data_IF_501973184162
#
_entry.id   IF_501973184162
#
_cell.length_a   1.000
_cell.length_b   1.000
_cell.length_c   1.000
_cell.angle_alpha   90.00
_cell.angle_beta   90.00
_cell.angle_gamma   90.00
#
_symmetry.space_group_name_H-M   'P 1'
#
loop_
_entity.id
_entity.type
_entity.pdbx_description
1 polymer ?
#
# COMPACT_ATOMS: atom_id res chain seq x y z
N UNK A 1 4.69 16.18 30.05
CA UNK A 1 5.77 16.19 28.67
C UNK A 1 4.53 15.72 28.15
N UNK A 2 4.24 16.62 26.81
CA UNK A 2 3.38 16.50 26.00
C UNK A 2 3.77 16.13 24.43
N UNK A 3 3.75 14.51 24.72
CA UNK A 3 4.62 13.97 23.51
C UNK A 3 3.94 13.59 22.69
N UNK A 4 4.18 14.50 21.03
CA UNK A 4 3.42 14.19 20.42
C UNK A 4 4.68 13.55 18.83
N UNK A 5 3.98 12.73 18.57
CA UNK A 5 4.55 11.99 17.43
C UNK A 5 5.06 12.75 16.05
N UNK A 6 6.14 12.97 15.23
CA UNK A 6 6.38 13.59 14.17
C UNK A 6 5.24 12.54 13.24
N UNK A 7 5.32 11.18 12.90
CA UNK A 7 4.62 10.41 12.17
C UNK A 7 4.18 9.31 12.94
N UNK A 8 2.79 8.72 12.02
CA UNK A 8 2.15 7.78 12.94
C UNK A 8 2.08 6.81 11.46
N UNK A 9 2.29 5.15 12.02
CA UNK A 9 2.62 4.71 11.17
C UNK A 9 0.88 3.20 11.29
N UNK A 10 0.40 2.77 10.38
CA UNK A 10 -0.66 1.27 11.21
C UNK A 10 -0.58 0.63 10.17
N UNK A 11 -0.01 -0.46 10.31
CA UNK A 11 0.19 -2.15 9.96
C UNK A 11 -1.18 -3.13 9.94
N UNK A 12 -0.89 -4.11 10.06
CA UNK A 12 -2.20 -5.34 10.60
C UNK A 12 -2.67 -4.66 11.56
N UNK A 13 -4.49 -4.87 11.41
CA UNK A 13 -5.37 -4.82 12.79
C UNK A 13 -6.01 -6.07 12.57
N UNK A 14 -6.03 -6.55 14.02
CA UNK A 14 -7.17 -8.38 13.74
C UNK A 14 -8.60 -7.75 13.74
N UNK A 15 -9.10 -6.67 14.04
CA UNK A 15 -10.25 -6.58 14.25
C UNK A 15 -10.63 -5.25 14.10
N UNK A 16 -11.90 -4.92 13.71
CA UNK A 16 -12.46 -3.70 13.62
C UNK A 16 -12.04 -2.92 15.11
N UNK A 17 -11.93 -3.38 16.07
CA UNK A 17 -12.17 -2.62 17.01
C UNK A 17 -10.60 -1.87 17.13
N UNK A 18 -9.63 -2.28 16.71
CA UNK A 18 -8.08 -2.09 16.59
C UNK A 18 -8.21 -0.89 15.79
N UNK A 19 -9.06 -0.81 14.48
CA UNK A 19 -9.28 0.32 13.74
C UNK A 19 -9.84 1.33 14.00
N UNK A 20 -10.61 1.49 15.33
CA UNK A 20 -11.22 2.42 15.66
C UNK A 20 -10.52 2.68 17.13
N UNK A 21 -9.42 1.91 17.85
CA UNK A 21 -8.66 2.72 18.34
C UNK A 21 -7.21 3.09 17.80
N UNK A 22 -7.05 2.78 16.42
CA UNK A 22 -6.39 3.63 15.71
C UNK A 22 -6.76 4.74 15.73
N UNK A 23 -7.81 5.29 15.04
CA UNK A 23 -8.88 6.38 14.94
C UNK A 23 -9.05 7.48 16.22
N UNK A 24 -8.93 6.61 17.43
CA UNK A 24 -8.84 7.67 18.39
C UNK A 24 -7.58 8.04 18.84
N UNK A 25 -6.59 7.11 18.74
CA UNK A 25 -5.15 7.66 19.08
C UNK A 25 -4.60 8.82 17.98
N UNK A 26 -5.02 8.44 16.78
CA UNK A 26 -4.82 9.40 15.69
C UNK A 26 -5.20 10.99 16.56
N UNK A 27 -7.13 11.17 16.36
CA UNK A 27 -7.84 12.21 16.60
C UNK A 27 -6.63 12.44 18.01
N UNK A 28 -5.97 11.83 19.09
CA UNK A 28 -6.03 12.62 20.39
C UNK A 28 -4.56 13.12 20.35
N UNK A 29 -3.97 12.29 19.57
CA UNK A 29 -2.06 12.77 19.30
C UNK A 29 -1.56 13.01 18.00
N UNK A 30 -2.35 13.05 17.13
CA UNK A 30 -2.15 13.89 15.88
C UNK A 30 -1.69 15.41 15.52
N UNK A 31 -0.90 15.78 15.35
CA UNK A 31 -0.81 17.51 15.02
C UNK A 31 -1.27 18.06 13.49
N UNK A 32 -1.22 18.84 12.93
CA UNK A 32 -1.80 18.99 11.83
C UNK A 32 -0.47 18.57 10.91
N UNK A 33 0.84 18.82 11.32
CA UNK A 33 2.16 18.48 10.34
C UNK A 33 2.53 16.94 10.51
N UNK A 34 1.74 16.32 11.47
CA UNK A 34 2.30 14.65 11.81
C UNK A 34 2.05 13.90 10.30
N UNK A 35 2.75 13.02 9.83
CA UNK A 35 2.92 12.54 9.28
C UNK A 35 2.22 11.20 9.42
N UNK A 36 1.22 10.87 8.57
CA UNK A 36 0.30 9.59 9.03
C UNK A 36 0.17 8.48 7.66
N UNK A 37 1.09 7.50 7.84
CA UNK A 37 1.00 6.50 6.87
C UNK A 37 0.41 5.54 7.29
N UNK A 38 -0.92 4.84 6.72
CA UNK A 38 -1.98 3.79 7.10
C UNK A 38 -1.83 2.48 5.90
N UNK A 39 -1.22 1.21 6.04
CA UNK A 39 -0.95 0.19 5.30
C UNK A 39 -2.40 -0.51 5.68
N UNK A 40 -3.55 -0.65 4.35
CA UNK A 40 -4.66 -1.20 5.12
C UNK A 40 -4.86 -3.14 4.61
N UNK A 41 -3.70 -3.79 5.12
CA UNK A 41 -4.00 -4.93 5.69
C UNK A 41 -4.94 -5.89 5.63
N UNK A 42 -5.28 -6.26 4.36
CA UNK A 42 -6.88 -7.37 4.42
C UNK A 42 -6.93 -8.14 3.47
N UNK A 43 -6.02 -8.58 2.68
CA UNK A 43 -5.81 -9.20 1.55
C UNK A 43 -5.00 -9.54 0.65
N UNK A 44 -4.72 -10.09 -0.22
CA UNK A 44 -3.17 -10.51 -1.18
C UNK A 44 -3.67 -10.90 -2.33
N UNK A 45 -3.10 -11.12 -3.73
CA UNK A 45 -3.35 -12.47 -4.53
C UNK A 45 -5.28 -12.57 -5.06
N UNK A 46 -5.87 -11.26 -4.96
CA UNK A 46 -7.25 -11.37 -4.80
C UNK A 46 -8.27 -12.12 -4.05
N UNK A 47 -7.56 -12.33 -2.85
CA UNK A 47 -8.04 -13.12 -2.02
C UNK A 47 -7.94 -12.49 -0.83
N UNK A 48 -8.90 -12.42 0.53
CA UNK A 48 -9.27 -11.63 1.28
C UNK A 48 -8.04 -12.68 2.54
N UNK A 49 -7.62 -11.69 3.60
CA UNK A 49 -6.87 -12.66 4.77
C UNK A 49 -8.03 -13.01 5.78
N UNK A 50 -7.81 -14.17 6.81
CA UNK A 50 -8.76 -14.96 7.56
C UNK A 50 -9.25 -13.92 8.06
N UNK A 51 -8.84 -13.00 8.36
CA UNK A 51 -9.20 -11.56 9.95
C UNK A 51 -10.27 -10.94 9.29
N UNK A 52 -10.49 -11.07 7.65
CA UNK A 52 -11.08 -9.90 6.98
C UNK A 52 -13.05 -10.10 7.47
N UNK A 53 -13.16 -9.05 7.84
CA UNK A 53 -14.94 -8.81 7.75
C UNK A 53 -15.20 -7.50 7.32
N UNK A 54 -16.16 -7.71 6.22
CA UNK A 54 -16.66 -5.87 6.29
C UNK A 54 -16.78 -5.08 7.16
N UNK A 55 -17.01 -5.33 8.59
CA UNK A 55 -16.69 -4.79 9.21
C UNK A 55 -15.56 -4.13 9.72
N UNK A 56 -14.60 -4.85 9.33
CA UNK A 56 -13.20 -4.42 9.73
C UNK A 56 -13.05 -3.47 8.39
N UNK A 57 -13.38 -4.00 7.06
CA UNK A 57 -13.23 -3.01 5.91
C UNK A 57 -13.93 -1.67 5.97
N UNK A 58 -14.92 -1.55 6.51
CA UNK A 58 -15.67 -0.11 6.70
C UNK A 58 -14.55 0.64 7.67
N UNK A 59 -14.32 0.10 8.68
CA UNK A 59 -13.64 0.61 10.14
C UNK A 59 -12.18 1.07 9.01
N UNK A 60 -11.41 0.37 8.26
CA UNK A 60 -10.47 0.86 7.70
C UNK A 60 -10.71 1.87 6.64
N UNK A 61 -11.72 1.72 6.11
CA UNK A 61 -12.16 2.79 5.12
C UNK A 61 -12.17 4.72 6.06
N UNK A 62 -12.74 4.17 6.92
CA UNK A 62 -12.68 5.35 7.98
C UNK A 62 -11.43 5.84 8.79
N UNK A 63 -10.37 5.05 8.96
CA UNK A 63 -8.91 5.24 9.04
C UNK A 63 -8.38 5.81 8.02
N UNK A 64 -8.55 5.28 6.75
CA UNK A 64 -7.53 5.77 5.77
C UNK A 64 -7.62 7.27 5.61
N UNK A 65 -9.20 7.62 5.93
CA UNK A 65 -9.32 9.12 5.55
C UNK A 65 -8.83 9.84 6.67
N UNK A 66 -7.99 9.31 7.44
CA UNK A 66 -7.09 10.71 8.06
C UNK A 66 -5.19 10.39 7.81
N UNK A 67 -5.42 9.45 6.71
CA UNK A 67 -3.64 9.29 6.55
C UNK A 67 -3.50 10.62 5.44
N UNK A 68 -1.76 10.78 5.61
CA UNK A 68 -1.61 11.34 4.81
C UNK A 68 -1.11 10.61 3.51
N UNK A 69 -0.61 9.24 3.64
CA UNK A 69 -0.23 8.06 2.49
C UNK A 69 -0.99 6.85 2.87
N UNK A 70 -1.32 6.18 1.57
CA UNK A 70 -1.87 4.78 2.01
C UNK A 70 -0.96 4.02 1.09
N UNK A 71 -0.54 2.64 1.39
CA UNK A 71 0.29 1.78 0.88
C UNK A 71 -0.59 0.40 0.46
N UNK A 72 -2.07 0.03 -0.30
CA UNK A 72 -2.58 -0.61 -0.08
C UNK A 72 -1.61 -1.84 -1.47
N UNK A 73 -1.90 -2.68 -1.49
CA UNK A 73 -1.89 -3.49 -3.06
C UNK A 73 -2.83 -3.46 -3.28
N UNK A 74 -2.71 -4.47 -4.65
CA UNK A 74 -4.36 -4.29 -5.39
C UNK A 74 -5.35 -5.12 -5.05
N UNK A 75 -5.34 -5.76 -4.27
CA UNK A 75 -6.27 -6.59 -3.95
C UNK A 75 -7.00 -5.55 -2.69
N UNK A 76 -6.40 -5.23 -1.62
CA UNK A 76 -6.96 -3.88 -0.68
C UNK A 76 -7.26 -2.64 -1.37
N UNK A 77 -6.75 -2.13 -2.58
CA UNK A 77 -7.29 -1.44 -3.65
C UNK A 77 -8.50 -1.89 -4.05
N UNK A 78 -8.68 -2.62 -4.45
CA UNK A 78 -10.48 -2.96 -4.80
C UNK A 78 -11.47 -3.56 -3.33
N UNK A 79 -10.61 -3.53 -2.35
CA UNK A 79 -11.21 -3.84 -1.10
C UNK A 79 -12.02 -2.79 -0.80
N UNK A 80 -10.96 -1.50 -0.38
CA UNK A 80 -11.44 -0.63 0.18
C UNK A 80 -12.75 0.50 -1.28
N UNK A 81 -12.59 0.33 -2.22
CA UNK A 81 -13.31 0.83 -3.17
C UNK A 81 -14.54 -0.23 -2.84
N UNK A 82 -14.49 -1.59 -3.39
CA UNK A 82 -15.80 -1.58 -3.72
C UNK A 82 -16.15 -2.69 -3.15
N UNK A 83 -15.52 -3.22 -1.76
CA UNK A 83 -15.77 -4.17 -1.34
C UNK A 83 -16.03 -5.81 -1.66
N UNK A 84 -15.49 -7.14 -0.66
CA UNK A 84 -15.10 -8.02 -1.43
C UNK A 84 -15.85 -8.60 -2.60
N UNK A 85 -17.56 -8.61 -2.71
CA UNK A 85 -18.02 -9.00 -3.22
C UNK A 85 -17.63 -8.71 -5.18
N UNK A 86 -17.48 -7.51 -5.10
CA UNK A 86 -17.17 -6.88 -6.39
C UNK A 86 -15.31 -6.63 -6.87
N UNK A 87 -14.41 -6.58 -5.51
CA UNK A 87 -12.94 -6.69 -5.94
C UNK A 87 -12.85 -8.33 -6.98
N UNK A 88 -13.72 -9.49 -5.99
CA UNK A 88 -13.08 -10.82 -6.61
C UNK A 88 -13.15 -10.60 -7.90
N UNK A 89 -14.58 -10.29 -8.29
CA UNK A 89 -15.24 -10.03 -9.96
C UNK A 89 -13.74 -9.59 -10.55
N UNK A 90 -13.40 -8.08 -10.20
CA UNK A 90 -12.49 -7.23 -10.87
C UNK A 90 -11.44 -8.03 -11.03
N UNK A 91 -10.81 -8.77 -9.89
CA UNK A 91 -9.86 -9.36 -9.93
C UNK A 91 -9.53 -10.67 -10.73
N UNK A 92 -10.92 -11.28 -11.20
CA UNK A 92 -10.89 -12.26 -11.98
C UNK A 92 -10.42 -11.57 -13.69
N UNK A 93 -11.13 -10.07 -13.54
CA UNK A 93 -10.63 -9.77 -14.70
C UNK A 93 -9.42 -9.18 -15.32
N UNK A 94 -8.60 -8.89 -14.25
CA UNK A 94 -7.28 -8.45 -14.17
C UNK A 94 -6.45 -9.44 -14.54
N UNK A 95 -7.32 -10.88 -14.80
CA UNK A 95 -5.93 -12.01 -14.66
C UNK A 95 -6.14 -12.51 -16.31
N UNK A 96 -6.73 -11.55 -17.31
CA UNK A 96 -7.06 -11.98 -17.87
C UNK A 96 -6.19 -10.49 -18.92
N UNK A 97 -5.48 -9.75 -18.42
CA UNK A 97 -5.68 -8.08 -18.98
C UNK A 97 -4.15 -8.53 -19.65
N UNK A 98 -3.90 -7.59 -20.38
CA UNK A 98 -2.19 -7.58 -20.80
C UNK A 98 -2.05 -6.29 -20.42
N UNK A 99 -0.33 -5.78 -20.47
CA UNK A 99 0.31 -5.16 -19.83
C UNK A 99 -0.34 -3.80 -19.48
N UNK A 100 -0.41 -3.35 -21.21
CA UNK A 100 -1.33 -1.62 -21.35
C UNK A 100 -2.68 -1.51 -20.43
N UNK A 101 -3.07 -2.30 -20.48
CA UNK A 101 -4.59 -2.78 -19.45
C UNK A 101 -4.51 -2.53 -18.13
N UNK A 102 -3.62 -3.10 -17.82
CA UNK A 102 -3.27 -3.66 -16.02
C UNK A 102 -2.64 -1.96 -15.52
N UNK A 103 -2.04 -1.62 -16.10
CA UNK A 103 -1.58 -0.55 -16.23
C UNK A 103 -2.19 0.73 -16.19
N UNK A 104 -3.11 0.67 -17.29
CA UNK A 104 -4.54 2.43 -16.99
C UNK A 104 -5.43 1.28 -15.99
N UNK A 105 -5.69 0.18 -15.84
CA UNK A 105 -6.51 0.15 -14.95
C UNK A 105 -6.04 0.47 -13.40
N UNK A 106 -4.71 -0.14 -12.82
CA UNK A 106 -4.02 0.20 -11.37
C UNK A 106 -4.07 1.89 -11.48
N UNK A 107 -3.71 2.94 -12.63
CA UNK A 107 -3.77 4.02 -12.30
C UNK A 107 -5.32 5.03 -12.17
N UNK A 108 -6.03 4.18 -12.68
CA UNK A 108 -7.63 4.72 -12.59
C UNK A 108 -8.11 4.42 -10.96
N UNK A 109 -7.56 2.95 -10.43
CA UNK A 109 -7.89 2.73 -9.68
C UNK A 109 -6.81 3.79 -8.30
N UNK A 110 -5.70 4.08 -8.31
CA UNK A 110 -5.48 4.81 -7.88
C UNK A 110 -5.70 5.83 -7.61
N UNK A 111 -5.76 6.62 -8.84
CA UNK A 111 -7.13 8.06 -8.43
C UNK A 111 -7.89 8.10 -8.36
N UNK A 112 -9.00 6.85 -8.53
CA UNK A 112 -10.30 6.78 -7.51
C UNK A 112 -10.01 6.68 -6.23
N UNK A 113 -8.96 5.91 -5.86
CA UNK A 113 -8.61 5.86 -4.01
C UNK A 113 -8.36 7.36 -3.64
N UNK A 114 -7.26 7.90 -4.23
CA UNK A 114 -6.82 9.45 -3.98
C UNK A 114 -7.81 10.18 -3.60
N UNK A 115 -9.05 10.11 -4.65
CA UNK A 115 -10.07 10.80 -4.79
C UNK A 115 -11.16 11.02 -3.62
N UNK A 116 -11.73 9.66 -3.53
CA UNK A 116 -12.15 8.93 -2.29
C UNK A 116 -12.10 9.57 -1.03
N UNK A 117 -10.77 9.06 -0.97
CA UNK A 117 -10.06 9.17 0.67
C UNK A 117 -9.29 10.78 0.70
N UNK A 118 -9.12 11.34 -0.27
CA UNK A 118 -8.29 12.42 0.19
C UNK A 118 -6.92 12.62 0.76
N UNK A 119 -6.39 11.38 -0.14
CA UNK A 119 -5.06 10.82 0.44
C UNK A 119 -3.96 10.46 -0.76
N UNK A 120 -2.56 10.71 -0.69
CA UNK A 120 -1.46 9.94 -1.30
C UNK A 120 -1.70 8.67 -1.38
N UNK A 121 -1.55 7.84 -2.22
CA UNK A 121 -1.78 6.24 -2.53
C UNK A 121 -0.51 6.51 -3.35
N UNK A 122 0.41 4.97 -2.62
CA UNK A 122 1.33 4.30 -3.06
C UNK A 122 0.40 2.65 -3.20
N UNK A 123 0.21 1.73 -4.58
CA UNK A 123 -0.54 1.16 -4.94
C UNK A 123 0.82 -0.30 -5.02
N UNK A 124 0.75 -0.96 -3.83
CA UNK A 124 2.30 -1.76 -4.38
C UNK A 124 2.55 -2.66 -4.46
N UNK A 125 3.26 -3.44 -5.07
CA UNK A 125 3.29 -5.29 -5.26
C UNK A 125 2.90 -5.31 -6.54
N UNK A 126 2.99 -4.42 -7.69
CA UNK A 126 1.66 -5.01 -8.53
C UNK A 126 3.12 -6.00 -9.59
N UNK A 127 2.74 -7.11 -9.82
CA UNK A 127 3.11 -7.87 -10.78
C UNK A 127 2.98 -7.60 -12.02
N UNK A 128 4.46 -7.09 -13.04
CA UNK A 128 4.20 -6.99 -14.85
C UNK A 128 4.66 -7.76 -15.21
N UNK A 129 3.60 -7.75 -15.57
CA UNK A 129 4.10 -9.21 -17.37
C UNK A 129 5.44 -9.10 -17.52
N UNK A 130 5.78 -10.00 -17.46
CA UNK A 130 7.83 -10.52 -18.18
C UNK A 130 7.75 -10.31 -19.70
N UNK A 131 9.13 -9.04 -19.88
CA UNK A 131 9.31 -8.70 -21.47
C UNK A 131 11.12 -9.62 -21.16
N UNK A 132 11.54 -10.59 -21.60
CA UNK A 132 12.42 -11.14 -22.41
C UNK A 132 13.29 -11.77 -21.15
N UNK A 133 12.18 -12.50 -20.71
CA UNK A 133 12.11 -13.18 -19.27
C UNK A 133 12.95 -12.29 -18.14
N UNK A 134 12.40 -11.04 -18.00
CA UNK A 134 12.83 -10.16 -16.71
C UNK A 134 11.25 -9.59 -16.18
N UNK A 135 11.25 -10.72 -15.07
CA UNK A 135 9.96 -10.15 -14.47
C UNK A 135 10.19 -9.02 -13.46
N UNK A 136 9.47 -7.93 -13.46
CA UNK A 136 9.07 -6.70 -12.69
C UNK A 136 7.75 -6.42 -11.80
N UNK A 137 8.25 -5.77 -10.78
CA UNK A 137 7.51 -5.16 -9.95
C UNK A 137 7.22 -4.03 -9.58
N UNK A 138 6.08 -3.43 -9.78
CA UNK A 138 5.54 -1.77 -10.09
C UNK A 138 5.36 -1.73 -8.52
N UNK A 139 5.15 0.00 -8.31
CA UNK A 139 4.68 0.24 -7.37
C UNK A 139 4.12 1.94 -7.77
N UNK A 140 2.80 2.11 -7.89
CA UNK A 140 2.08 3.05 -8.71
C UNK A 140 1.60 4.54 -7.56
N UNK A 141 2.35 5.53 -7.60
CA UNK A 141 2.18 6.55 -6.67
C UNK A 141 0.95 7.66 -7.28
N UNK A 142 -0.03 8.22 -6.43
CA UNK A 142 -0.62 8.53 -6.92
C UNK A 142 -1.05 10.07 -6.11
N UNK A 143 -0.44 11.26 -6.31
CA UNK A 143 -0.62 12.71 -5.79
C UNK A 143 -1.08 13.59 -6.89
N UNK A 144 -1.40 14.59 -5.87
CA UNK A 144 -1.90 15.80 -6.72
C UNK A 144 -2.75 15.23 -8.10
N UNK A 145 -3.31 14.22 -8.58
CA UNK A 145 -3.92 14.18 -9.32
C UNK A 145 -3.19 13.22 -10.67
N UNK A 146 -1.81 13.04 -10.39
CA UNK A 146 -0.60 12.71 -11.75
C UNK A 146 -0.42 11.42 -11.28
N UNK A 147 0.06 10.15 -11.85
CA UNK A 147 0.26 9.17 -11.36
C UNK A 147 2.43 8.88 -12.07
N UNK A 148 3.17 8.48 -10.80
CA UNK A 148 3.93 8.00 -11.32
C UNK A 148 4.28 6.01 -11.13
N UNK A 149 5.05 5.75 -11.68
CA UNK A 149 5.77 4.18 -11.74
C UNK A 149 6.79 4.22 -11.05
N UNK A 150 7.29 3.33 -10.16
CA UNK A 150 9.01 3.16 -9.75
C UNK A 150 8.46 1.72 -9.59
N UNK A 151 9.40 1.01 -10.98
CA UNK A 151 9.70 -0.37 -10.86
C UNK A 151 10.80 -0.77 -10.47
N UNK A 152 10.96 -2.38 -9.98
CA UNK A 152 12.35 -3.35 -9.47
C UNK A 152 12.26 -4.41 -10.59
N UNK A 153 13.68 -5.10 -10.89
CA UNK A 153 13.26 -6.39 -11.23
C UNK A 153 13.18 -7.22 -9.84
N UNK A 154 12.01 -8.04 -10.46
CA UNK A 154 11.44 -8.98 -9.35
C UNK A 154 12.24 -10.45 -9.37
N UNK A 155 13.08 -10.24 -7.91
CA UNK A 155 13.69 -11.68 -7.84
C UNK A 155 13.55 -12.40 -6.35
N UNK A 156 13.81 -13.61 -6.95
CA UNK A 156 13.26 -14.53 -5.45
C UNK A 156 12.12 -14.74 -5.83
N UNK A 157 11.39 -15.21 -4.37
CA UNK A 157 9.97 -15.79 -4.14
C UNK A 157 9.02 -14.84 -3.89
N UNK A 158 8.27 -15.06 -3.18
CA UNK A 158 7.40 -13.89 -1.92
C UNK A 158 7.95 -14.12 -0.77
N UNK A 159 8.28 -13.22 -0.27
CA UNK A 159 8.75 -12.97 1.11
C UNK A 159 8.01 -12.06 1.84
N UNK A 160 7.57 -12.75 2.96
CA UNK A 160 6.39 -12.17 4.07
C UNK A 160 7.40 -10.84 4.96
N UNK A 161 6.10 -10.14 4.65
CA UNK A 161 7.01 -8.67 5.91
C UNK A 161 7.65 -7.74 4.82
N UNK A 162 7.33 -8.02 3.49
CA UNK A 162 8.09 -7.01 2.94
C UNK A 162 7.09 -5.53 2.40
N UNK A 163 6.04 -5.69 2.94
CA UNK A 163 5.34 -4.73 3.01
C UNK A 163 5.34 -3.76 4.24
N UNK A 164 5.89 -4.31 5.38
CA UNK A 164 5.73 -3.69 6.42
C UNK A 164 7.13 -2.88 6.69
N UNK A 165 8.10 -3.84 5.62
CA UNK A 165 9.51 -2.94 5.20
C UNK A 165 9.37 -1.43 4.51
N UNK A 166 8.62 -1.81 3.39
CA UNK A 166 8.30 -1.11 2.70
C UNK A 166 7.94 -0.13 3.17
N UNK A 167 6.46 0.02 4.11
CA UNK A 167 6.03 0.88 5.07
C UNK A 167 6.77 1.70 5.92
N UNK A 168 7.43 1.22 6.50
CA UNK A 168 8.36 1.75 7.38
C UNK A 168 9.55 2.68 6.79
N UNK A 169 9.81 2.07 5.62
CA UNK A 169 11.09 2.94 4.81
C UNK A 169 9.96 4.18 4.48
N UNK A 170 9.02 4.06 3.68
CA UNK A 170 8.45 5.41 3.32
C UNK A 170 8.06 6.03 4.74
N UNK A 171 7.29 5.27 5.85
CA UNK A 171 6.74 6.38 6.87
C UNK A 171 8.06 7.31 7.23
N UNK A 172 9.48 6.86 7.59
CA UNK A 172 10.70 7.17 7.87
C UNK A 172 11.24 8.22 6.94
N UNK A 173 11.07 8.61 5.86
CA UNK A 173 11.25 9.15 4.19
C UNK A 173 10.30 10.47 4.90
N UNK A 174 8.44 10.82 4.56
CA UNK A 174 7.79 11.22 5.47
C UNK A 174 7.61 12.09 6.04
N UNK A 175 8.08 11.72 7.29
CA UNK A 175 9.12 12.04 8.40
C UNK A 175 9.66 13.13 8.15
N UNK A 176 10.72 12.62 7.61
CA UNK A 176 11.92 13.38 6.98
C UNK A 176 11.77 14.82 6.55
N UNK A 177 10.83 14.41 5.44
CA UNK A 177 10.85 15.60 4.68
C UNK A 177 10.94 15.42 3.71
N UNK A 178 11.21 13.94 2.88
CA UNK A 178 11.27 13.70 1.70
C UNK A 178 10.12 13.08 0.71
N UNK A 179 9.81 13.80 -0.18
CA UNK A 179 8.77 13.60 -0.63
C UNK A 179 8.05 12.19 -1.16
N UNK A 180 6.80 11.42 -1.14
CA UNK A 180 6.30 10.74 -1.47
C UNK A 180 7.42 9.59 -2.60
N UNK A 181 7.45 10.31 -3.53
CA UNK A 181 8.32 9.31 -4.88
C UNK A 181 9.45 9.12 -4.66
N UNK A 182 10.16 9.82 -4.19
CA UNK A 182 12.02 9.46 -3.38
C UNK A 182 11.98 8.84 -2.43
N UNK A 183 10.57 8.89 -1.36
CA UNK A 183 10.57 8.10 -0.42
C UNK A 183 10.37 6.31 -0.81
N UNK A 184 9.62 6.37 -2.02
CA UNK A 184 8.91 4.55 -2.73
C UNK A 184 10.36 4.36 -3.62
N UNK A 185 11.34 5.10 -4.20
CA UNK A 185 12.34 4.41 -4.68
C UNK A 185 13.15 4.44 -3.61
N UNK A 186 13.24 4.84 -2.40
CA UNK A 186 14.43 4.77 -1.19
C UNK A 186 13.81 3.33 -0.73
N UNK A 187 12.66 3.01 -0.07
CA UNK A 187 11.97 1.53 -0.36
C UNK A 187 12.09 0.83 -1.04
N UNK A 188 12.04 0.62 -2.21
CA UNK A 188 12.24 0.02 -3.42
C UNK A 188 13.58 -0.65 -3.48
N UNK A 189 14.50 0.23 -3.45
CA UNK A 189 16.28 0.32 -3.52
C UNK A 189 16.39 -0.24 -2.52
N UNK A 190 15.76 -0.39 -1.01
CA UNK A 190 16.46 -0.81 -0.10
C UNK A 190 15.78 -2.72 0.18
N UNK A 191 14.28 -2.78 -0.02
CA UNK A 191 13.90 -3.83 -0.11
C UNK A 191 14.71 -5.01 -1.21
N UNK A 192 14.80 -4.14 -2.40
CA UNK A 192 15.56 -5.41 -3.37
C UNK A 192 16.99 -5.41 -3.40
N UNK A 193 17.91 -4.77 -2.54
CA UNK A 193 18.68 -5.34 -1.32
C UNK A 193 18.87 -5.76 -0.66
N UNK A 194 17.44 -6.42 0.22
CA UNK A 194 17.39 -7.47 1.40
C UNK A 194 17.12 -9.17 0.67
N UNK A 195 16.12 -8.49 -0.50
CA UNK A 195 15.83 -9.38 -1.34
C UNK A 195 17.28 -10.33 -2.11
N UNK A 196 17.98 -9.42 -2.77
CA UNK A 196 19.41 -9.92 -3.19
C UNK A 196 20.05 -10.80 -2.59
N UNK A 197 20.60 -10.04 -1.29
CA UNK A 197 20.95 -10.42 -0.36
C UNK A 197 20.75 -11.99 0.12
N UNK A 198 19.40 -11.73 0.47
CA UNK A 198 18.59 -13.23 1.10
C UNK A 198 18.56 -14.33 0.03
N UNK A 199 18.37 -13.95 -1.18
CA UNK A 199 18.60 -15.43 -2.56
C UNK A 199 20.09 -15.25 -2.16
N UNK A 200 20.81 -14.79 -1.98
CA UNK A 200 22.45 -15.17 -2.47
C UNK A 200 22.97 -15.91 -1.30
N UNK A 201 22.19 -15.81 -0.21
CA UNK A 201 22.79 -16.58 0.99
C UNK A 201 21.84 -17.68 1.03
N UNK A 202 20.95 -18.03 0.20
CA UNK A 202 19.99 -19.29 0.16
C UNK A 202 19.13 -19.00 1.68
N UNK A 203 18.54 -17.88 2.42
CA UNK A 203 17.80 -17.91 3.25
C UNK A 203 16.36 -17.20 3.02
#
# INVERSE_FOLDING_TARGET
>A
MDFYPDGIYTGFLADARQADKAVEFIEQFAKEDTKILIDPVMGDNGEEYPIYTEALCEKMRFLVRRATVITPNLTEALLLLYGAQRAHVLWKELSLMDEERLLKFTESTGKELSKEFDTEVVITGIDLPARENHQKIGNLICQDGNTTWVTAAKEGGSYSGTGDLFASVLSAGMVKGIDTVDSVHRAVKFLAKGIHDAVVEGT
#
